data_IF_628613123398
#
_entry.id   IF_628613123398
#
_cell.length_a   1.000
_cell.length_b   1.000
_cell.length_c   1.000
_cell.angle_alpha   90.00
_cell.angle_beta   90.00
_cell.angle_gamma   90.00
#
_symmetry.space_group_name_H-M   'P 1'
#
loop_
_entity.id
_entity.type
_entity.pdbx_description
1 polymer ?
#
# COMPACT_ATOMS: atom_id res chain seq x y z
N UNK A 1 3.69 -2.45 17.92
CA UNK A 1 4.25 -4.33 17.92
C UNK A 1 5.00 -4.89 19.23
N UNK A 2 4.39 -5.68 20.28
CA UNK A 2 5.70 -5.99 21.01
C UNK A 2 5.99 -4.97 21.97
N UNK A 3 4.96 -3.49 22.25
CA UNK A 3 5.38 -2.33 22.82
C UNK A 3 6.72 -1.54 22.07
N UNK A 4 7.15 -1.92 20.95
CA UNK A 4 7.95 -1.02 19.63
C UNK A 4 6.99 -0.50 19.16
N UNK A 5 7.35 1.41 18.70
CA UNK A 5 6.44 1.80 17.28
C UNK A 5 7.16 1.47 16.40
N UNK A 6 6.30 0.90 15.23
CA UNK A 6 6.61 0.74 13.98
C UNK A 6 6.94 2.47 12.76
N UNK A 7 7.81 2.62 12.39
CA UNK A 7 7.58 3.66 11.50
C UNK A 7 8.30 3.21 9.90
N UNK A 8 7.42 4.50 9.01
CA UNK A 8 7.26 4.03 7.49
C UNK A 8 8.90 4.19 7.23
N UNK A 9 9.66 4.04 5.64
CA UNK A 9 11.49 3.94 5.93
C UNK A 9 11.78 3.57 6.92
N UNK A 10 11.65 2.46 8.22
CA UNK A 10 12.83 1.94 9.10
C UNK A 10 12.64 0.75 9.01
N UNK A 11 13.45 -0.44 9.05
CA UNK A 11 12.80 -1.75 9.17
C UNK A 11 12.70 -1.58 10.97
N UNK A 12 11.73 -2.95 10.62
CA UNK A 12 11.10 -3.49 12.15
C UNK A 12 12.38 -3.54 12.81
N UNK A 13 12.23 -3.30 14.44
CA UNK A 13 13.27 -3.51 15.23
C UNK A 13 13.36 -4.60 15.57
N UNK A 14 12.67 -6.11 15.32
CA UNK A 14 13.05 -7.11 15.41
C UNK A 14 13.70 -8.17 14.41
N UNK A 15 14.10 -7.44 13.49
CA UNK A 15 14.95 -7.53 12.19
C UNK A 15 16.38 -7.28 12.40
N UNK A 16 17.30 -8.65 13.00
CA UNK A 16 18.40 -8.37 12.84
C UNK A 16 19.07 -9.54 12.27
N UNK A 17 20.14 -8.59 11.47
CA UNK A 17 20.80 -9.45 10.79
C UNK A 17 20.36 -10.29 9.27
N UNK A 18 19.01 -9.39 9.01
CA UNK A 18 17.78 -9.64 7.56
C UNK A 18 17.28 -11.29 8.39
N UNK A 19 17.12 -11.30 9.80
CA UNK A 19 16.39 -12.53 9.99
C UNK A 19 15.08 -11.94 11.06
N UNK A 20 14.20 -12.50 11.20
CA UNK A 20 13.24 -12.11 12.56
C UNK A 20 13.85 -12.61 13.78
N UNK A 21 14.02 -11.98 14.86
CA UNK A 21 14.74 -12.39 15.84
C UNK A 21 13.26 -12.93 17.33
N UNK A 22 12.36 -12.80 16.42
CA UNK A 22 11.06 -13.27 17.26
C UNK A 22 10.27 -14.36 16.53
N UNK A 23 10.85 -14.95 15.59
CA UNK A 23 10.15 -15.38 14.29
C UNK A 23 9.27 -16.31 14.03
N UNK A 24 9.19 -17.36 15.53
CA UNK A 24 7.84 -18.26 16.02
C UNK A 24 7.37 -17.76 16.50
N UNK A 25 7.33 -16.51 17.67
CA UNK A 25 6.66 -15.27 18.60
C UNK A 25 5.61 -14.78 17.59
N UNK A 26 5.60 -14.08 16.30
CA UNK A 26 5.33 -12.97 15.19
C UNK A 26 4.25 -13.11 16.28
N UNK A 27 3.20 -11.61 16.42
CA UNK A 27 1.90 -11.91 16.72
C UNK A 27 1.19 -11.75 15.76
N UNK A 28 -0.01 -11.82 15.69
CA UNK A 28 -1.19 -12.39 14.65
C UNK A 28 -1.06 -10.97 13.48
N UNK A 29 -1.40 -10.06 14.29
CA UNK A 29 -2.02 -8.57 13.32
C UNK A 29 -0.52 -7.89 13.71
N UNK A 30 0.44 -7.63 13.12
CA UNK A 30 0.09 -7.70 11.80
C UNK A 30 1.08 -8.97 11.10
N UNK A 31 1.67 -9.08 11.85
CA UNK A 31 3.31 -10.06 11.51
C UNK A 31 2.81 -11.55 10.65
N UNK A 32 1.58 -12.08 10.98
CA UNK A 32 1.44 -13.13 10.12
C UNK A 32 0.02 -12.96 9.07
N UNK A 33 -0.31 -11.79 9.52
CA UNK A 33 -2.15 -11.59 9.10
C UNK A 33 -2.41 -10.65 7.76
N UNK A 34 -0.56 -10.10 7.79
CA UNK A 34 -0.75 -8.90 6.51
C UNK A 34 -0.54 -9.72 5.33
N UNK A 35 -1.12 -9.36 4.33
CA UNK A 35 -1.07 -10.20 3.28
C UNK A 35 -0.94 -8.89 2.36
N UNK A 36 0.54 -8.01 1.47
CA UNK A 36 0.13 -7.57 0.45
C UNK A 36 -0.25 -8.02 -1.09
N UNK A 37 -0.65 -6.87 -1.79
CA UNK A 37 -0.94 -7.29 -3.47
C UNK A 37 0.26 -8.36 -4.35
N UNK A 38 1.58 -8.71 -3.58
CA UNK A 38 2.54 -9.10 -4.39
C UNK A 38 1.62 -10.52 -3.38
N UNK A 39 1.81 -10.77 -2.34
CA UNK A 39 1.80 -12.28 -2.14
C UNK A 39 0.46 -12.98 -1.65
N UNK A 40 -0.68 -12.60 -2.18
CA UNK A 40 -2.10 -12.65 -2.52
C UNK A 40 -2.04 -14.09 -4.10
N UNK A 41 -2.24 -15.35 -3.54
CA UNK A 41 -2.25 -16.23 -4.62
C UNK A 41 -2.69 -15.96 -6.24
N UNK A 42 -3.73 -15.16 -6.07
CA UNK A 42 -4.14 -14.50 -7.06
C UNK A 42 -3.50 -13.48 -7.72
N UNK A 43 -2.11 -12.75 -7.42
CA UNK A 43 -1.71 -11.62 -7.72
C UNK A 43 -1.74 -11.21 -9.02
N UNK A 44 -2.31 -9.59 -9.53
CA UNK A 44 -2.00 -9.18 -10.64
C UNK A 44 -0.55 -8.61 -10.87
N UNK A 45 0.28 -8.69 -10.23
CA UNK A 45 1.23 -8.11 -9.75
C UNK A 45 2.35 -8.70 -11.16
N UNK A 46 3.19 -8.22 -11.97
CA UNK A 46 4.08 -8.63 -12.92
C UNK A 46 5.34 -9.21 -11.73
N UNK A 47 6.46 -10.17 -12.27
CA UNK A 47 7.81 -10.17 -11.48
C UNK A 47 8.29 -9.03 -10.80
N UNK A 48 8.23 -7.81 -11.68
CA UNK A 48 8.99 -6.72 -11.63
C UNK A 48 8.41 -6.08 -10.59
N UNK A 49 7.21 -6.08 -10.30
CA UNK A 49 6.45 -4.98 -9.74
C UNK A 49 6.60 -5.69 -7.90
N UNK A 50 7.46 -6.64 -7.18
CA UNK A 50 7.53 -7.13 -6.43
C UNK A 50 8.24 -6.44 -5.86
N UNK A 51 8.07 -5.73 -4.18
CA UNK A 51 8.46 -4.56 -3.33
C UNK A 51 9.59 -4.00 -3.51
N UNK A 52 10.64 -4.95 -3.52
CA UNK A 52 11.96 -4.61 -3.39
C UNK A 52 12.66 -4.39 -4.86
N UNK A 53 11.60 -4.59 -5.97
CA UNK A 53 12.05 -4.38 -6.80
C UNK A 53 11.26 -2.88 -7.95
N UNK A 54 10.09 -2.45 -7.11
CA UNK A 54 9.29 -1.48 -7.54
C UNK A 54 9.06 -0.13 -6.49
N UNK A 55 9.62 -0.42 -5.21
CA UNK A 55 9.93 0.52 -4.30
C UNK A 55 8.57 1.00 -4.20
N UNK A 56 7.11 -0.42 -4.00
CA UNK A 56 5.92 0.02 -3.64
C UNK A 56 5.49 -1.46 -3.29
N UNK A 57 4.35 -1.11 -2.56
CA UNK A 57 3.83 -2.10 -1.71
C UNK A 57 2.06 -1.86 -2.54
N UNK A 58 1.57 -2.95 -3.15
CA UNK A 58 0.12 -2.32 -3.41
C UNK A 58 -0.74 -2.91 -2.12
N UNK A 59 -1.83 -2.47 -1.67
CA UNK A 59 -2.89 -3.31 -1.30
C UNK A 59 -3.98 -3.30 -1.64
N UNK A 60 -4.29 -4.69 -2.26
CA UNK A 60 -5.12 -4.66 -3.39
C UNK A 60 -6.75 -4.94 -2.66
N UNK A 61 -7.62 -3.82 -2.72
CA UNK A 61 -8.70 -3.98 -2.62
C UNK A 61 -9.20 -3.69 -1.04
N UNK A 62 -8.00 -2.50 -0.89
CA UNK A 62 -7.91 -2.15 0.75
C UNK A 62 -9.56 -1.75 1.30
N UNK A 63 -10.23 -0.77 0.54
CA UNK A 63 -11.67 -0.54 1.19
C UNK A 63 -12.65 -0.37 -0.12
N UNK A 64 -13.68 0.10 0.32
CA UNK A 64 -14.55 0.24 -1.12
C UNK A 64 -15.13 1.31 -1.02
N UNK A 65 -15.12 2.17 -2.39
CA UNK A 65 -15.74 3.52 -2.48
C UNK A 65 -17.13 3.82 -3.73
N UNK A 66 -18.36 3.88 -2.75
CA UNK A 66 -19.15 3.47 -3.34
C UNK A 66 -19.63 2.36 -4.21
N UNK A 67 -19.32 1.10 -3.87
CA UNK A 67 -19.59 0.17 -4.12
C UNK A 67 -17.93 -0.67 -5.22
N UNK A 68 -17.39 0.40 -5.59
CA UNK A 68 -16.13 0.59 -6.52
C UNK A 68 -14.87 0.06 -5.42
N UNK A 69 -14.28 -1.38 -5.73
CA UNK A 69 -13.06 -1.52 -4.62
C UNK A 69 -12.06 -0.55 -5.31
N UNK A 70 -11.25 0.03 -4.28
CA UNK A 70 -9.87 0.90 -3.82
C UNK A 70 -8.51 0.02 -3.45
N UNK A 71 -8.26 -0.02 -4.43
CA UNK A 71 -6.44 0.21 -4.30
C UNK A 71 -5.52 0.70 -3.45
N UNK A 72 -4.78 0.35 -2.72
CA UNK A 72 -3.88 1.67 -2.42
C UNK A 72 -2.29 0.77 -2.16
N UNK A 73 -1.49 2.04 -2.75
CA UNK A 73 -0.08 1.64 -3.00
C UNK A 73 0.42 3.11 -2.50
N UNK A 74 1.32 1.79 -1.28
CA UNK A 74 2.52 2.89 -0.21
C UNK A 74 3.43 3.25 -0.91
N UNK A 75 4.61 3.63 -0.52
CA UNK A 75 5.81 3.70 -0.93
C UNK A 75 6.80 2.62 0.10
N UNK A 76 7.48 2.02 -0.39
CA UNK A 76 8.40 0.95 -0.01
C UNK A 76 9.90 1.39 0.26
N UNK A 77 10.24 2.68 -0.59
CA UNK A 77 11.26 3.42 -0.54
C UNK A 77 11.06 5.29 -0.39
N UNK A 78 12.33 5.55 -0.73
CA UNK A 78 12.07 6.95 -0.64
C UNK A 78 11.38 7.53 -2.06
N UNK A 79 10.51 6.79 -3.16
CA UNK A 79 9.91 7.55 -3.90
C UNK A 79 9.50 6.03 -4.69
N UNK A 80 7.85 6.55 -5.26
CA UNK A 80 7.68 5.26 -6.09
C UNK A 80 8.31 5.56 -7.71
N UNK A 81 8.52 4.53 -7.95
CA UNK A 81 9.12 4.62 -9.53
C UNK A 81 8.42 4.96 -10.54
N UNK A 82 8.65 5.80 -11.50
CA UNK A 82 6.98 6.23 -12.19
C UNK A 82 6.59 4.77 -13.66
N UNK A 83 7.28 3.57 -13.53
CA UNK A 83 6.89 2.86 -14.55
C UNK A 83 6.09 2.27 -13.26
N UNK A 84 6.12 1.65 -11.94
CA UNK A 84 5.61 1.34 -11.29
C UNK A 84 3.63 1.90 -11.14
N UNK A 85 4.27 3.39 -10.81
CA UNK A 85 2.66 4.61 -10.99
C UNK A 85 1.98 4.25 -12.02
N UNK A 86 2.65 4.26 -13.15
CA UNK A 86 2.09 4.02 -14.80
C UNK A 86 1.41 2.72 -14.89
N UNK A 87 1.88 1.25 -14.44
CA UNK A 87 1.45 0.32 -13.93
C UNK A 87 0.07 0.43 -13.36
N UNK A 88 0.18 1.07 -12.14
CA UNK A 88 -1.02 0.66 -11.32
C UNK A 88 -2.05 1.83 -11.73
N UNK A 89 -1.82 2.60 -12.24
CA UNK A 89 -2.97 3.66 -12.99
C UNK A 89 -3.93 2.93 -14.08
N UNK A 90 -2.75 2.15 -15.16
CA UNK A 90 -3.76 1.34 -16.03
C UNK A 90 -3.92 0.27 -16.03
N UNK A 91 -3.79 -0.54 -14.52
CA UNK A 91 -4.35 -1.88 -14.27
C UNK A 91 -5.57 -1.24 -13.63
N UNK A 92 -5.47 -0.10 -12.40
CA UNK A 92 -7.10 0.27 -11.97
C UNK A 92 -7.80 0.88 -12.98
N UNK A 93 -7.39 1.27 -14.26
CA UNK A 93 -8.54 1.76 -14.99
C UNK A 93 -8.99 0.41 -15.85
N UNK A 94 -8.17 -1.33 -16.15
CA UNK A 94 -8.38 -1.87 -16.83
C UNK A 94 -9.65 -2.82 -16.23
N UNK A 95 -9.21 -2.65 -15.15
CA UNK A 95 -9.95 -3.66 -13.96
C UNK A 95 -11.05 -3.00 -13.45
N UNK A 96 -11.41 -1.34 -13.52
CA UNK A 96 -12.59 -0.41 -13.10
C UNK A 96 -12.31 -0.86 -11.70
N UNK A 97 -11.09 -0.53 -11.13
CA UNK A 97 -10.91 -0.04 -9.75
C UNK A 97 -10.50 1.50 -9.18
N UNK A 98 -10.48 1.70 -8.38
CA UNK A 98 -10.01 2.86 -7.93
C UNK A 98 -8.28 3.01 -7.24
N UNK A 99 -7.57 3.62 -7.21
CA UNK A 99 -6.66 3.90 -6.33
C UNK A 99 -6.08 5.09 -5.67
N UNK A 100 -5.53 5.30 -4.48
CA UNK A 100 -5.10 5.73 -3.75
C UNK A 100 -3.69 5.38 -4.23
N UNK A 101 -2.47 6.19 -4.08
CA UNK A 101 -1.09 6.39 -3.68
C UNK A 101 -0.50 7.45 -3.66
N UNK A 102 0.56 7.05 -2.74
CA UNK A 102 1.13 7.90 -2.07
C UNK A 102 3.01 8.23 -2.81
N UNK A 103 3.24 9.92 -2.92
CA UNK A 103 4.43 10.14 -3.45
C UNK A 103 5.08 11.06 -2.16
N UNK A 104 5.95 10.05 -1.80
CA UNK A 104 6.78 11.10 -0.23
C UNK A 104 5.97 11.13 0.96
N UNK A 105 5.28 12.08 1.26
CA UNK A 105 4.41 12.32 2.40
C UNK A 105 2.87 12.58 2.01
N UNK A 106 2.88 13.03 0.50
CA UNK A 106 1.65 12.96 -0.14
C UNK A 106 0.98 12.15 -0.31
N UNK A 107 -0.69 12.00 -0.59
CA UNK A 107 -1.47 11.66 -1.01
C UNK A 107 -2.62 11.66 -2.29
N UNK A 108 -2.63 10.77 -3.05
CA UNK A 108 -3.12 11.40 -4.67
C UNK A 108 -4.25 10.31 -4.56
N UNK A 109 -5.16 10.47 -5.45
CA UNK A 109 -6.48 9.64 -6.08
C UNK A 109 -6.35 9.49 -7.37
N UNK A 110 -6.72 8.22 -8.19
CA UNK A 110 -7.11 8.26 -9.22
C UNK A 110 -8.01 7.27 -9.68
N UNK A 111 -9.19 8.13 -10.38
CA UNK A 111 -10.06 7.19 -10.76
C UNK A 111 -11.25 8.69 -11.10
N UNK A 112 -12.73 8.49 -11.24
CA UNK A 112 -13.58 9.61 -11.47
C UNK A 112 -13.32 10.92 -10.73
N UNK A 113 -13.56 12.16 -11.17
CA UNK A 113 -13.80 13.00 -10.57
C UNK A 113 -13.84 13.22 -9.19
N UNK A 114 -15.32 12.72 -9.10
CA UNK A 114 -15.95 12.82 -7.51
C UNK A 114 -14.88 12.06 -6.65
N UNK A 115 -14.59 11.33 -7.07
CA UNK A 115 -13.54 10.42 -6.13
C UNK A 115 -12.35 11.18 -5.71
N UNK A 116 -11.28 12.09 -6.76
CA UNK A 116 -10.23 12.25 -6.68
C UNK A 116 -10.60 13.93 -6.06
N UNK A 117 -11.21 14.48 -6.22
CA UNK A 117 -12.21 15.60 -5.00
C UNK A 117 -12.46 15.25 -3.45
N UNK A 118 -12.83 14.12 -3.57
CA UNK A 118 -13.29 13.44 -1.90
C UNK A 118 -12.05 13.42 -1.39
N UNK A 119 -11.18 12.55 -1.86
CA UNK A 119 -9.76 12.18 -1.46
C UNK A 119 -9.02 12.88 -0.82
N UNK A 120 -8.78 14.37 -1.93
CA UNK A 120 -8.15 15.36 -1.78
C UNK A 120 -8.44 16.53 -0.85
N UNK A 121 -9.77 16.58 -0.47
CA UNK A 121 -10.56 17.09 0.68
C UNK A 121 -9.87 16.15 1.88
N UNK A 122 -10.20 14.90 1.91
CA UNK A 122 -9.62 14.61 3.48
C UNK A 122 -8.27 14.84 3.27
N UNK A 123 -7.69 14.24 2.57
CA UNK A 123 -5.62 14.79 2.57
C UNK A 123 -5.86 15.95 3.11
N UNK A 124 -6.05 17.21 2.76
CA UNK A 124 -6.46 18.43 3.11
C UNK A 124 -6.42 19.09 4.79
N UNK A 125 -7.61 18.23 5.09
CA UNK A 125 -7.63 17.78 6.54
C UNK A 125 -7.20 17.11 6.90
N UNK A 126 -6.50 16.31 6.96
CA UNK A 126 -5.87 15.56 7.50
C UNK A 126 -5.94 14.11 7.77
N UNK A 127 -8.02 13.91 7.26
CA UNK A 127 -8.76 12.72 7.93
C UNK A 127 -7.92 11.53 7.55
N UNK A 128 -7.81 10.26 7.94
CA UNK A 128 -7.30 9.31 7.81
C UNK A 128 -7.93 8.91 6.12
N UNK A 129 -7.58 8.17 5.37
CA UNK A 129 -8.21 7.97 4.17
C UNK A 129 -8.83 6.95 3.93
N UNK A 130 -8.53 5.63 4.36
CA UNK A 130 -9.51 4.90 5.22
C UNK A 130 -9.42 4.52 6.64
N UNK A 131 -10.16 3.35 6.97
CA UNK A 131 -10.07 2.79 8.37
C UNK A 131 -9.44 1.57 8.40
N UNK A 132 -8.61 1.69 9.31
CA UNK A 132 -7.84 0.09 9.38
C UNK A 132 -8.80 -1.10 9.98
#
# INVERSE_FOLDING_TARGET
MRGHRIRPGKPCPFSIAHRCSIYGERPRDPCREFICGWLIASSPLPEWMRPDKSDMILLAANFTWHGLPVDVAVAAGTRPKQKALDWLKKFASEKKRLLIYQIGEDWFAFGPPAFQAEISERVRKGETLWAD
#
